data_IF_912221060739
#
_entry.id   IF_912221060739
#
_cell.length_a   1.000
_cell.length_b   1.000
_cell.length_c   1.000
_cell.angle_alpha   90.00
_cell.angle_beta   90.00
_cell.angle_gamma   90.00
#
_symmetry.space_group_name_H-M   'P 1'
#
loop_
_entity.id
_entity.type
_entity.pdbx_description
1 polymer ?
#
# COMPACT_ATOMS: atom_id res chain seq x y z
N UNK A 1 -32.09 5.63 7.27
CA UNK A 1 -30.85 5.06 7.12
C UNK A 1 -30.28 4.19 8.18
N UNK A 2 -29.95 2.98 7.89
CA UNK A 2 -28.88 2.04 9.01
C UNK A 2 -27.84 3.35 9.13
N UNK A 3 -27.32 3.36 9.98
CA UNK A 3 -25.70 4.09 10.66
C UNK A 3 -24.36 3.25 9.94
N UNK A 4 -24.29 4.20 9.10
CA UNK A 4 -22.75 4.04 8.31
C UNK A 4 -21.49 3.96 9.06
N UNK A 5 -21.16 3.06 9.46
CA UNK A 5 -19.69 3.38 10.46
C UNK A 5 -18.30 3.21 9.28
N UNK A 6 -17.24 4.15 9.64
CA UNK A 6 -16.41 3.97 8.85
C UNK A 6 -14.94 4.00 10.27
N UNK A 7 -14.19 3.22 9.30
CA UNK A 7 -12.97 3.23 10.47
C UNK A 7 -12.02 3.63 9.23
N UNK A 8 -10.61 4.03 10.39
CA UNK A 8 -9.65 4.79 10.16
C UNK A 8 -8.40 4.21 10.88
N UNK A 9 -7.02 3.87 10.61
CA UNK A 9 -6.00 3.73 11.62
C UNK A 9 -4.87 4.42 11.31
N UNK A 10 -4.47 4.69 12.58
CA UNK A 10 -3.02 5.57 12.66
C UNK A 10 -2.45 5.47 13.73
N UNK A 11 -0.79 6.08 13.28
CA UNK A 11 -0.37 6.52 15.01
C UNK A 11 -1.02 7.73 15.10
N UNK A 12 -1.00 8.34 16.70
CA UNK A 12 -1.50 9.55 16.83
C UNK A 12 -1.18 10.83 16.24
N UNK A 13 -2.19 11.55 15.61
CA UNK A 13 -1.88 12.57 14.94
C UNK A 13 -1.71 12.83 13.79
N UNK A 14 -1.59 11.14 12.82
CA UNK A 14 -0.72 11.27 11.61
C UNK A 14 -1.92 11.85 10.72
N UNK A 15 -1.42 12.15 9.16
CA UNK A 15 -1.78 12.71 8.32
C UNK A 15 -3.23 11.92 7.84
N UNK A 16 -3.48 10.59 7.76
CA UNK A 16 -4.40 9.98 7.93
C UNK A 16 -6.11 9.98 8.53
N UNK A 17 -5.75 10.07 9.85
CA UNK A 17 -6.88 10.38 10.95
C UNK A 17 -7.14 11.79 10.65
N UNK A 18 -6.90 12.93 10.57
CA UNK A 18 -6.90 13.89 9.87
C UNK A 18 -8.07 14.34 9.24
N UNK A 19 -7.84 13.55 7.80
CA UNK A 19 -8.44 13.63 6.10
C UNK A 19 -9.49 12.35 6.60
N UNK A 20 -9.47 11.83 7.54
CA UNK A 20 -10.28 10.59 7.47
C UNK A 20 -11.55 11.02 8.13
N UNK A 21 -11.24 12.02 9.24
CA UNK A 21 -11.95 12.42 10.30
C UNK A 21 -12.53 13.75 9.55
N UNK A 22 -12.45 14.49 8.73
CA UNK A 22 -12.71 15.45 7.62
C UNK A 22 -13.95 15.02 6.62
N UNK A 23 -13.76 13.77 6.04
CA UNK A 23 -14.26 12.82 5.19
C UNK A 23 -15.25 12.37 6.34
N UNK A 24 -15.29 11.89 7.43
CA UNK A 24 -16.15 11.27 8.04
C UNK A 24 -17.21 12.19 9.05
N UNK A 25 -16.91 13.78 8.75
CA UNK A 25 -17.76 14.76 9.42
C UNK A 25 -18.93 15.27 8.52
N UNK A 26 -17.86 15.23 7.32
CA UNK A 26 -18.91 15.57 5.58
C UNK A 26 -20.02 14.81 5.26
N UNK A 27 -19.28 13.09 5.36
CA UNK A 27 -20.74 12.40 5.16
C UNK A 27 -21.46 11.72 6.74
N UNK A 28 -21.37 12.38 7.66
CA UNK A 28 -21.87 12.31 8.72
C UNK A 28 -21.84 10.91 9.26
N UNK A 29 -21.13 10.24 9.04
CA UNK A 29 -20.92 8.46 9.28
C UNK A 29 -20.48 8.32 10.66
N UNK A 30 -20.87 7.53 11.84
CA UNK A 30 -20.02 6.99 12.91
C UNK A 30 -18.50 6.32 13.05
N UNK A 31 -17.69 7.52 12.84
CA UNK A 31 -16.78 7.34 12.94
C UNK A 31 -15.47 6.46 13.99
N UNK A 32 -15.08 5.73 13.33
CA UNK A 32 -13.85 4.95 14.61
C UNK A 32 -12.76 5.31 13.92
N UNK A 33 -11.95 6.60 15.10
CA UNK A 33 -10.45 6.23 14.74
C UNK A 33 -9.85 5.29 15.78
N UNK A 34 -9.11 4.72 15.00
CA UNK A 34 -8.32 3.06 15.69
C UNK A 34 -6.42 3.72 15.82
N UNK A 35 -6.16 3.97 16.88
CA UNK A 35 -5.12 4.27 17.04
C UNK A 35 -4.32 3.43 17.26
N UNK A 36 -2.38 3.03 17.21
CA UNK A 36 -2.22 1.77 17.66
C UNK A 36 -0.85 2.58 18.11
N UNK A 37 0.26 1.88 18.59
CA UNK A 37 1.24 2.45 19.14
C UNK A 37 2.39 1.22 17.68
N UNK A 38 3.61 2.30 18.17
CA UNK A 38 4.94 1.22 17.70
C UNK A 38 4.94 0.49 18.16
N UNK A 39 4.98 0.29 18.94
CA UNK A 39 5.28 -1.15 19.80
C UNK A 39 4.27 -1.95 19.74
N UNK A 40 2.88 -2.19 19.43
CA UNK A 40 2.00 -2.84 19.11
C UNK A 40 2.19 -3.46 17.64
N UNK A 41 2.50 -2.45 16.71
CA UNK A 41 2.73 -3.09 15.20
C UNK A 41 4.01 -3.81 15.23
N UNK A 42 5.19 -3.53 16.09
CA UNK A 42 6.28 -4.61 16.08
C UNK A 42 6.30 -5.99 16.88
N UNK A 43 5.32 -5.76 17.56
CA UNK A 43 4.57 -7.07 18.17
C UNK A 43 3.89 -8.11 17.35
N UNK A 44 3.56 -7.36 16.75
CA UNK A 44 2.67 -7.79 15.49
C UNK A 44 3.11 -8.29 14.02
N UNK A 45 4.22 -8.11 13.89
CA UNK A 45 5.19 -8.38 12.51
C UNK A 45 5.01 -9.96 12.32
N UNK A 46 4.95 -10.44 13.55
CA UNK A 46 4.92 -12.14 13.42
C UNK A 46 3.69 -12.68 12.75
N UNK A 47 2.64 -12.43 13.39
CA UNK A 47 1.97 -13.01 12.81
C UNK A 47 1.29 -12.71 11.67
N UNK A 48 1.52 -11.00 11.74
CA UNK A 48 0.61 -10.37 10.07
C UNK A 48 1.78 -11.30 8.98
N UNK A 49 3.29 -11.78 8.95
CA UNK A 49 3.86 -12.44 8.26
C UNK A 49 3.61 -13.85 8.42
N UNK A 50 2.72 -14.14 9.19
CA UNK A 50 2.44 -15.33 8.49
C UNK A 50 0.62 -15.48 8.58
N UNK A 51 0.20 -14.35 8.42
CA UNK A 51 -1.38 -14.05 8.46
C UNK A 51 -1.23 -14.05 6.50
N UNK A 52 -0.35 -12.65 6.14
CA UNK A 52 -0.14 -12.70 5.14
C UNK A 52 0.53 -13.38 4.08
N UNK A 53 1.08 -14.36 4.49
CA UNK A 53 2.37 -15.40 3.75
C UNK A 53 2.80 -14.70 3.12
N UNK A 54 3.63 -13.69 3.14
CA UNK A 54 4.69 -13.07 2.40
C UNK A 54 6.09 -12.05 3.55
N UNK A 55 7.10 -12.17 2.49
CA UNK A 55 8.73 -11.31 3.21
C UNK A 55 8.54 -10.06 2.49
N UNK A 56 7.70 -9.39 1.33
CA UNK A 56 7.93 -8.24 0.99
C UNK A 56 7.28 -7.30 1.83
N UNK A 57 8.36 -6.29 1.62
CA UNK A 57 8.59 -5.21 2.44
C UNK A 57 7.29 -4.09 3.00
N UNK A 58 7.25 -3.75 1.60
CA UNK A 58 6.40 -2.74 1.55
C UNK A 58 4.80 -3.51 1.68
N UNK A 59 4.88 -4.74 1.51
CA UNK A 59 3.16 -5.18 1.65
C UNK A 59 3.05 -5.41 3.23
N UNK A 60 3.91 -5.72 3.90
CA UNK A 60 4.14 -5.93 5.45
C UNK A 60 3.98 -4.41 6.18
N UNK A 61 4.60 -3.52 6.07
CA UNK A 61 4.44 -2.25 6.31
C UNK A 61 3.18 -1.82 6.33
N UNK A 62 2.35 -2.74 5.20
CA UNK A 62 0.96 -1.76 4.89
C UNK A 62 0.16 -2.76 5.56
N UNK A 63 0.57 -4.13 5.82
CA UNK A 63 -0.74 -5.11 6.06
C UNK A 63 -0.78 -4.71 8.04
N UNK A 64 0.32 -4.55 9.23
CA UNK A 64 0.62 -4.25 9.92
C UNK A 64 -0.52 -3.58 10.32
N UNK A 65 -0.97 -2.21 9.89
CA UNK A 65 -2.05 -1.07 10.28
C UNK A 65 -3.46 -1.86 10.02
N UNK A 66 -3.77 -2.81 9.07
CA UNK A 66 -4.70 -3.02 8.36
C UNK A 66 -4.98 -4.23 9.51
N UNK A 67 -4.28 -4.93 9.44
CA UNK A 67 -4.20 -6.54 10.74
C UNK A 67 -4.95 -5.90 12.10
N UNK A 68 -4.36 -4.98 12.51
CA UNK A 68 -4.71 -4.26 13.88
C UNK A 68 -5.46 -3.05 13.89
N UNK A 69 -6.22 -2.72 12.70
CA UNK A 69 -7.52 -2.62 12.43
C UNK A 69 -9.24 -2.98 12.12
N UNK A 70 -8.45 -4.38 11.41
CA UNK A 70 -9.26 -5.61 11.76
C UNK A 70 -9.86 -6.22 12.74
N UNK A 71 -8.80 -6.25 13.38
CA UNK A 71 -9.06 -6.80 15.36
C UNK A 71 -10.02 -5.76 15.81
N UNK A 72 -9.81 -4.60 15.85
CA UNK A 72 -11.07 -3.19 16.44
C UNK A 72 -12.56 -3.62 15.53
N UNK A 73 -12.41 -3.59 14.07
CA UNK A 73 -14.13 -3.69 13.49
C UNK A 73 -14.24 -4.75 14.15
N UNK A 74 -13.56 -6.08 14.16
CA UNK A 74 -14.49 -6.73 14.62
C UNK A 74 -14.65 -7.45 16.05
N UNK A 75 -14.40 -6.81 16.77
CA UNK A 75 -14.42 -6.39 18.93
C UNK A 75 -15.81 -5.50 18.51
N UNK A 76 -16.42 -4.93 17.13
CA UNK A 76 -17.33 -4.02 17.26
C UNK A 76 -18.22 -4.80 16.77
N UNK A 77 -18.14 -6.37 16.03
CA UNK A 77 -19.24 -6.82 15.81
C UNK A 77 -19.43 -6.73 14.15
N UNK A 78 -18.96 -5.88 13.49
CA UNK A 78 -18.82 -5.82 12.01
C UNK A 78 -18.04 -6.71 11.44
N UNK A 79 -18.40 -7.20 10.29
CA UNK A 79 -18.03 -9.01 9.89
C UNK A 79 -17.66 -8.27 8.25
N UNK A 80 -17.32 -6.97 7.35
CA UNK A 80 -17.92 -7.22 6.30
C UNK A 80 -17.53 -4.97 6.66
N UNK A 81 -16.45 -4.83 5.30
CA UNK A 81 -16.05 -3.65 5.03
C UNK A 81 -15.88 -3.50 3.70
N UNK A 82 -16.25 -2.05 3.11
CA UNK A 82 -15.84 -1.67 1.68
C UNK A 82 -14.34 -0.91 2.21
N UNK A 83 -13.15 -1.29 0.53
CA UNK A 83 -12.28 -0.18 0.73
C UNK A 83 -11.47 0.05 -0.76
N UNK A 84 -11.13 0.56 -0.94
CA UNK A 84 -10.88 1.59 -1.98
C UNK A 84 -9.97 0.93 -3.27
N UNK A 85 -9.16 -0.21 -2.30
CA UNK A 85 -7.95 -0.40 -2.92
C UNK A 85 -8.23 -1.17 -4.47
N UNK A 86 -7.35 -1.07 -5.64
CA UNK A 86 -7.53 -1.13 -7.12
C UNK A 86 -7.62 0.27 -7.80
N UNK A 87 -7.95 1.59 -6.88
CA UNK A 87 -8.34 2.35 -7.50
C UNK A 87 -6.82 2.99 -8.38
N UNK A 88 -5.98 2.76 -7.76
CA UNK A 88 -4.59 3.53 -8.20
C UNK A 88 -4.19 2.48 -9.12
N UNK A 89 -4.06 1.40 -9.66
CA UNK A 89 -4.09 0.34 -10.48
C UNK A 89 -4.77 0.90 -11.69
N UNK A 90 -6.01 0.92 -11.43
CA UNK A 90 -7.25 1.22 -12.45
C UNK A 90 -6.82 2.78 -13.29
N UNK A 91 -6.71 3.74 -12.53
CA UNK A 91 -6.15 4.97 -13.13
C UNK A 91 -5.07 5.53 -12.76
N UNK A 92 -3.93 5.03 -12.41
CA UNK A 92 -2.58 5.44 -12.71
C UNK A 92 -2.41 6.61 -11.31
N UNK A 93 -2.76 6.33 -10.36
CA UNK A 93 -2.60 6.73 -9.17
C UNK A 93 -1.37 6.76 -8.13
N UNK A 94 -0.60 6.00 -8.83
CA UNK A 94 0.66 5.98 -7.51
C UNK A 94 1.58 7.08 -8.70
N UNK A 95 2.27 8.03 -7.67
CA UNK A 95 2.96 9.58 -8.01
C UNK A 95 4.32 8.87 -8.88
N UNK A 96 4.68 7.53 -9.33
CA UNK A 96 5.33 7.38 -10.26
C UNK A 96 4.77 7.21 -11.80
N UNK A 97 3.69 7.12 -12.05
CA UNK A 97 2.69 7.42 -12.99
C UNK A 97 2.78 9.46 -13.69
N UNK A 98 3.33 10.24 -12.81
CA UNK A 98 3.41 11.30 -13.26
C UNK A 98 4.50 11.06 -14.16
N UNK A 99 5.64 10.08 -14.46
CA UNK A 99 6.68 10.13 -15.51
C UNK A 99 6.65 9.12 -16.80
N UNK A 100 5.34 8.38 -16.93
CA UNK A 100 4.98 7.95 -17.71
C UNK A 100 5.12 8.55 -19.18
N UNK A 101 5.68 8.32 -20.11
CA UNK A 101 6.49 8.93 -20.99
C UNK A 101 4.89 9.29 -22.19
N UNK A 102 3.90 8.08 -22.15
CA UNK A 102 2.36 8.54 -22.75
C UNK A 102 1.73 7.61 -22.69
N UNK A 103 0.43 7.63 -22.63
CA UNK A 103 -0.87 7.08 -22.39
C UNK A 103 -1.04 5.71 -22.80
N UNK A 104 0.09 4.87 -23.72
CA UNK A 104 0.20 3.78 -23.89
C UNK A 104 1.11 3.22 -23.02
N UNK A 105 1.77 3.49 -22.25
CA UNK A 105 2.89 3.24 -21.61
C UNK A 105 1.80 3.45 -20.46
N UNK A 106 1.52 4.18 -19.96
CA UNK A 106 0.51 4.29 -18.59
C UNK A 106 -0.76 3.16 -18.74
N UNK A 107 -1.32 2.93 -20.06
CA UNK A 107 -2.41 2.06 -20.15
C UNK A 107 -1.46 0.34 -19.92
N UNK A 108 -0.79 -0.10 -20.84
CA UNK A 108 0.34 -0.99 -20.41
C UNK A 108 0.65 -1.47 -18.68
N UNK A 109 1.08 -0.22 -18.23
CA UNK A 109 1.33 -0.23 -16.51
C UNK A 109 0.10 -0.85 -15.56
N UNK A 110 -0.96 0.14 -16.18
CA UNK A 110 -2.23 -0.21 -15.11
C UNK A 110 -2.82 -1.94 -15.46
N UNK A 111 -2.47 -2.48 -16.67
CA UNK A 111 -2.76 -3.30 -16.98
C UNK A 111 -2.18 -4.50 -16.43
N UNK A 112 -0.96 -3.99 -16.46
CA UNK A 112 -0.16 -5.26 -15.26
C UNK A 112 -0.01 -5.33 -14.32
N UNK A 113 -0.10 -3.56 -13.77
CA UNK A 113 -0.27 -3.53 -12.36
C UNK A 113 -1.88 -4.30 -11.73
N UNK A 114 -2.62 -4.49 -12.47
CA UNK A 114 -4.07 -5.45 -12.03
C UNK A 114 -3.70 -6.45 -12.45
N UNK A 115 -3.05 -7.15 -13.66
CA UNK A 115 -2.47 -8.68 -13.49
C UNK A 115 -2.17 -9.25 -12.45
N UNK A 116 -1.22 -8.12 -11.74
CA UNK A 116 -0.21 -8.50 -10.35
C UNK A 116 -1.23 -8.51 -9.07
N UNK A 117 -2.22 -7.94 -8.88
CA UNK A 117 -2.46 -7.14 -8.03
C UNK A 117 -3.24 -8.28 -6.69
N UNK A 118 -3.23 -9.64 -7.44
CA UNK A 118 -3.61 -10.73 -6.72
C UNK A 118 -2.53 -10.89 -5.48
N UNK A 119 -0.84 -11.05 -5.66
CA UNK A 119 0.47 -11.30 -5.13
C UNK A 119 0.62 -9.88 -4.00
N UNK A 120 0.10 -8.61 -4.46
CA UNK A 120 0.40 -7.65 -3.68
C UNK A 120 -1.34 -7.02 -3.07
N UNK A 121 -1.95 -5.82 -3.00
CA UNK A 121 -2.64 -5.39 -2.07
C UNK A 121 -3.59 -5.97 -2.19
N UNK A 122 -4.19 -7.35 -3.11
CA UNK A 122 -5.32 -8.33 -3.22
C UNK A 122 -5.08 -9.00 -1.80
N UNK A 123 -4.34 -9.93 -1.68
CA UNK A 123 -3.45 -10.62 -0.84
C UNK A 123 -3.50 -9.88 0.49
N UNK A 124 -3.05 -8.44 0.70
CA UNK A 124 -2.77 -7.39 1.90
C UNK A 124 -4.60 -7.34 2.47
N UNK A 125 -5.29 -6.72 1.53
CA UNK A 125 -6.51 -6.46 2.02
C UNK A 125 -7.50 -7.73 2.17
N UNK A 126 -7.21 -8.79 1.48
CA UNK A 126 -8.29 -9.96 1.88
C UNK A 126 -7.22 -10.42 3.46
N UNK A 127 -6.18 -10.96 3.53
CA UNK A 127 -5.40 -11.61 4.35
C UNK A 127 -5.38 -11.16 5.40
N UNK A 128 -5.17 -9.97 5.34
CA UNK A 128 -5.18 -8.76 6.48
C UNK A 128 -6.54 -8.81 7.41
N UNK A 129 -7.67 -8.59 6.72
CA UNK A 129 -8.80 -8.35 7.31
C UNK A 129 -9.57 -10.04 7.53
N UNK A 130 -9.02 -10.59 6.63
CA UNK A 130 -9.22 -12.10 7.12
C UNK A 130 -8.83 -12.68 8.24
N UNK A 131 -7.71 -12.12 9.14
CA UNK A 131 -7.25 -12.56 10.13
C UNK A 131 -7.46 -12.49 11.39
N UNK A 132 -8.95 -11.64 11.09
CA UNK A 132 -10.14 -11.37 12.25
C UNK A 132 -11.26 -11.31 11.74
N UNK A 133 -11.48 -12.56 10.80
CA UNK A 133 -12.42 -13.18 10.11
C UNK A 133 -13.53 -11.38 10.00
N UNK A 134 -12.97 -10.39 9.31
CA UNK A 134 -13.87 -9.18 8.38
C UNK A 134 -13.74 -9.56 7.24
N UNK A 135 -14.88 -9.54 6.10
CA UNK A 135 -14.61 -9.66 5.14
C UNK A 135 -14.20 -8.29 4.46
N UNK A 136 -13.11 -7.85 3.63
CA UNK A 136 -13.27 -6.94 2.87
C UNK A 136 -13.89 -6.56 1.16
N UNK A 137 -14.54 -5.77 0.83
CA UNK A 137 -14.93 -6.06 -0.72
C UNK A 137 -14.29 -4.86 -1.38
N UNK A 138 -13.70 -4.77 -2.66
CA UNK A 138 -13.20 -4.00 -3.18
C UNK A 138 -14.05 -3.53 -4.45
N UNK A 139 -14.96 -2.51 -4.36
CA UNK A 139 -15.72 -1.81 -5.78
C UNK A 139 -15.10 -1.73 -7.17
N UNK A 140 -13.69 -1.05 -6.64
CA UNK A 140 -13.16 -0.42 -7.87
C UNK A 140 -12.15 -1.88 -8.76
N UNK A 141 -12.16 -2.90 -8.37
CA UNK A 141 -12.04 -3.94 -8.90
C UNK A 141 -13.37 -5.13 -8.95
N UNK A 142 -14.63 -4.41 -9.30
CA UNK A 142 -15.40 -5.11 -10.13
C UNK A 142 -15.56 -5.24 -11.04
N UNK A 143 -15.72 -5.95 -11.71
CA UNK A 143 -15.69 -6.54 -13.10
C UNK A 143 -16.52 -5.86 -14.54
N UNK A 144 -17.46 -5.35 -14.15
CA UNK A 144 -18.20 -4.22 -15.11
C UNK A 144 -17.50 -2.90 -14.55
N UNK A 145 -16.99 -2.70 -13.45
CA UNK A 145 -16.86 -1.29 -13.61
C UNK A 145 -15.20 -1.13 -14.04
N UNK A 146 -14.70 -1.93 -14.26
CA UNK A 146 -13.11 -2.43 -14.73
C UNK A 146 -13.28 -2.60 -16.21
N UNK A 147 -14.32 -3.28 -16.90
CA UNK A 147 -15.12 -2.97 -18.12
C UNK A 147 -14.80 -1.75 -19.00
N UNK A 148 -15.72 -0.86 -17.91
CA UNK A 148 -15.94 0.74 -18.52
C UNK A 148 -14.71 1.00 -18.24
N UNK A 149 -14.18 1.42 -16.48
CA UNK A 149 -13.09 1.85 -16.07
C UNK A 149 -11.02 1.21 -16.90
N UNK A 150 -11.48 0.73 -17.51
CA UNK A 150 -10.20 -0.05 -18.59
C UNK A 150 -10.93 0.33 -20.01
N UNK A 151 -11.95 1.06 -20.74
CA UNK A 151 -11.79 1.30 -22.31
C UNK A 151 -12.08 2.50 -22.50
N UNK A 152 -12.26 3.45 -20.93
CA UNK A 152 -11.98 4.46 -21.22
C UNK A 152 -10.72 5.49 -22.18
N UNK A 153 -10.75 6.67 -22.99
CA UNK A 153 -9.20 7.15 -23.35
C UNK A 153 -7.87 6.76 -22.20
N UNK A 154 -6.99 6.35 -22.19
CA UNK A 154 -5.37 5.97 -21.17
C UNK A 154 -5.45 7.61 -21.23
N UNK A 155 -5.71 8.63 -22.51
CA UNK A 155 -5.17 9.86 -22.00
C UNK A 155 -5.76 10.46 -20.87
N UNK A 156 -7.01 10.57 -20.71
CA UNK A 156 -7.66 10.47 -20.28
C UNK A 156 -7.18 10.83 -18.14
N UNK A 157 -6.53 9.94 -18.10
CA UNK A 157 -5.81 8.84 -17.17
C UNK A 157 -4.35 9.51 -16.62
N UNK A 158 -3.92 10.57 -17.61
CA UNK A 158 -2.29 11.13 -17.57
C UNK A 158 -2.14 12.10 -16.79
N UNK A 159 -1.47 12.04 -15.78
CA UNK A 159 -1.32 12.82 -14.63
C UNK A 159 0.51 14.01 -15.36
N UNK A 160 0.03 15.15 -14.62
CA UNK A 160 1.41 15.95 -14.82
C UNK A 160 0.71 17.04 -16.06
N UNK A 161 1.56 18.33 -16.20
CA UNK A 161 1.13 19.57 -16.95
C UNK A 161 -0.09 20.58 -16.09
N UNK A 162 0.41 20.00 -15.19
CA UNK A 162 -1.09 20.78 -14.33
C UNK A 162 -2.30 19.79 -13.88
N UNK A 163 -2.37 18.60 -14.46
CA UNK A 163 -3.34 17.53 -13.28
C UNK A 163 -2.94 16.61 -12.69
N UNK A 164 -3.48 16.33 -11.65
CA UNK A 164 -3.03 15.36 -10.73
C UNK A 164 -3.77 14.32 -11.25
N UNK A 165 -2.92 13.45 -9.99
CA UNK A 165 -3.32 12.03 -10.53
C UNK A 165 -4.44 11.10 -10.15
N UNK A 166 -5.50 10.62 -11.24
CA UNK A 166 -6.49 10.17 -11.08
C UNK A 166 -7.24 11.45 -11.12
N UNK A 167 -7.10 12.33 -12.32
CA UNK A 167 -7.92 13.71 -12.48
C UNK A 167 -9.36 13.07 -12.42
N UNK A 168 -9.36 11.99 -13.96
CA UNK A 168 -10.67 12.19 -14.23
C UNK A 168 -11.58 11.07 -13.32
N UNK A 169 -10.95 10.54 -12.20
CA UNK A 169 -11.75 10.11 -10.96
C UNK A 169 -12.21 11.18 -9.88
N UNK A 170 -11.63 11.96 -10.16
CA UNK A 170 -11.61 13.12 -8.93
C UNK A 170 -12.76 14.12 -9.47
N UNK A 171 -12.81 14.84 -11.25
CA UNK A 171 -13.68 15.69 -11.66
C UNK A 171 -15.27 14.42 -11.86
N UNK A 172 -15.34 13.47 -11.52
CA UNK A 172 -16.28 12.28 -11.65
C UNK A 172 -17.24 12.63 -10.32
N UNK A 173 -16.49 12.57 -9.07
CA UNK A 173 -16.71 12.56 -8.16
C UNK A 173 -16.89 13.99 -6.77
N UNK A 174 -16.68 14.88 -7.31
CA UNK A 174 -15.70 16.27 -7.01
C UNK A 174 -17.42 16.49 -5.74
N UNK A 175 -18.42 16.54 -6.52
CA UNK A 175 -19.46 17.09 -5.91
C UNK A 175 -19.70 16.17 -4.77
N UNK A 176 -19.18 15.07 -4.34
CA UNK A 176 -19.67 13.93 -3.18
C UNK A 176 -18.61 14.34 -2.10
N UNK A 177 -17.20 15.11 -2.20
CA UNK A 177 -16.58 15.40 -1.19
C UNK A 177 -16.05 16.85 -0.64
N UNK A 178 -15.58 17.06 0.38
CA UNK A 178 -14.78 18.47 0.53
C UNK A 178 -14.08 18.42 -0.84
N UNK A 179 -13.87 19.69 -1.32
CA UNK A 179 -12.90 19.74 -2.47
C UNK A 179 -11.25 19.81 -1.89
N UNK A 180 -11.05 20.04 -0.75
CA UNK A 180 -9.75 19.81 0.07
C UNK A 180 -9.46 18.55 0.09
N UNK A 181 -10.37 17.11 -0.48
CA UNK A 181 -10.12 15.98 -0.23
C UNK A 181 -10.26 15.79 -1.56
N UNK A 182 -11.22 15.99 -2.32
CA UNK A 182 -11.34 15.82 -3.62
C UNK A 182 -10.39 15.74 -4.73
N UNK A 183 -9.17 16.99 -4.08
CA UNK A 183 -8.01 17.66 -4.85
C UNK A 183 -6.66 17.67 -3.91
N UNK A 184 -6.86 16.41 -2.82
CA UNK A 184 -5.53 16.28 -2.08
C UNK A 184 -4.27 15.45 -2.94
N UNK A 185 -3.67 15.56 -3.36
CA UNK A 185 -2.13 14.96 -3.72
C UNK A 185 -2.04 13.16 -2.80
N UNK A 186 -2.02 12.62 -3.38
CA UNK A 186 -1.86 10.94 -2.80
C UNK A 186 -0.73 11.04 -1.91
N UNK A 187 -1.02 9.92 -0.81
CA UNK A 187 -0.15 9.67 -0.06
C UNK A 187 -0.17 8.31 -0.24
N UNK A 188 0.81 7.83 0.43
CA UNK A 188 1.08 6.00 0.55
C UNK A 188 0.63 5.67 1.79
N UNK A 189 -0.37 4.44 1.56
CA UNK A 189 -1.04 3.70 2.76
C UNK A 189 0.68 4.25 4.04
N UNK A 190 1.25 3.63 3.78
CA UNK A 190 2.15 3.35 4.87
C UNK A 190 3.00 4.78 5.32
N UNK A 191 3.12 5.75 4.99
CA UNK A 191 3.51 6.87 5.13
C UNK A 191 2.54 7.82 5.63
N UNK A 192 1.23 7.72 5.51
CA UNK A 192 0.22 8.58 5.95
C UNK A 192 -0.37 7.99 6.89
N UNK A 193 0.20 6.51 7.93
CA UNK A 193 -0.41 5.78 8.91
C UNK A 193 1.02 6.64 9.73
N UNK A 194 1.57 7.48 9.82
CA UNK A 194 2.49 8.42 10.64
C UNK A 194 3.89 7.88 10.40
N UNK A 195 4.93 8.72 10.26
CA UNK A 195 6.75 8.52 9.67
C UNK A 195 7.13 7.65 10.73
N UNK A 196 7.04 8.27 12.06
CA UNK A 196 7.70 6.95 12.56
C UNK A 196 8.12 5.20 13.01
N UNK A 197 6.36 4.92 12.20
CA UNK A 197 6.44 3.91 11.70
C UNK A 197 7.25 2.95 11.31
N UNK A 198 7.46 3.82 10.18
CA UNK A 198 8.68 3.14 8.97
C UNK A 198 10.20 3.23 9.40
N UNK A 199 9.92 4.21 10.35
CA UNK A 199 11.41 4.50 10.64
C UNK A 199 12.29 3.73 11.94
N UNK A 200 10.74 3.69 12.73
CA UNK A 200 11.33 2.55 13.29
C UNK A 200 11.43 1.24 13.47
N UNK A 201 10.58 0.51 11.95
CA UNK A 201 10.73 -0.61 11.50
C UNK A 201 12.40 -0.51 11.05
N UNK A 202 12.89 0.53 10.44
CA UNK A 202 14.53 0.50 9.97
C UNK A 202 15.57 0.34 11.19
N UNK A 203 14.87 1.39 11.86
CA UNK A 203 16.02 1.03 13.32
C UNK A 203 16.05 -0.20 14.00
N UNK A 204 14.97 -0.79 13.84
CA UNK A 204 14.91 -2.41 14.74
C UNK A 204 16.04 -3.15 13.70
N UNK A 205 15.48 -3.25 12.44
CA UNK A 205 16.09 -4.29 11.45
C UNK A 205 17.43 -3.97 11.74
N UNK A 206 18.33 -2.73 11.84
CA UNK A 206 19.29 -2.22 11.65
C UNK A 206 20.15 -2.89 12.99
N UNK A 207 19.27 -2.85 14.12
CA UNK A 207 19.90 -3.42 15.66
C UNK A 207 19.87 -4.63 15.21
N UNK A 208 18.90 -5.65 14.85
CA UNK A 208 18.58 -7.12 14.42
C UNK A 208 19.56 -7.70 14.03
N UNK A 209 19.88 -7.12 12.77
CA UNK A 209 20.48 -7.51 11.61
C UNK A 209 22.09 -7.32 11.25
N UNK A 210 22.93 -7.81 11.79
CA UNK A 210 24.37 -7.90 11.16
C UNK A 210 25.24 -7.10 9.46
N UNK A 211 25.85 -6.10 9.14
CA UNK A 211 26.56 -6.19 8.19
C UNK A 211 26.59 -7.14 7.58
N UNK A 212 27.43 -8.36 8.51
CA UNK A 212 27.46 -9.72 8.06
C UNK A 212 26.77 -10.55 7.35
N UNK A 213 25.89 -10.50 8.18
CA UNK A 213 24.46 -11.53 7.65
C UNK A 213 23.69 -11.26 6.38
N UNK A 214 23.66 -9.62 5.99
CA UNK A 214 23.67 -8.93 5.00
C UNK A 214 24.63 -9.52 3.86
N UNK A 215 25.48 -9.17 3.77
CA UNK A 215 26.76 -9.77 3.06
C UNK A 215 26.71 -11.09 2.49
N UNK A 216 26.50 -12.40 3.48
CA UNK A 216 26.53 -13.32 3.57
C UNK A 216 25.07 -13.49 3.11
N UNK A 217 23.74 -12.68 2.84
CA UNK A 217 22.24 -13.55 2.74
C UNK A 217 22.09 -13.91 1.68
N UNK A 218 23.08 -14.04 0.38
CA UNK A 218 22.79 -15.22 -0.32
C UNK A 218 23.07 -16.64 -0.55
N UNK A 219 23.88 -16.99 0.52
CA UNK A 219 24.19 -18.02 1.18
C UNK A 219 23.08 -19.23 1.77
N UNK A 220 22.26 -18.21 2.62
CA UNK A 220 21.32 -18.48 3.61
C UNK A 220 20.13 -18.44 2.86
N UNK A 221 19.79 -17.52 2.05
CA UNK A 221 18.48 -17.18 1.09
C UNK A 221 18.90 -16.93 -0.49
N UNK A 222 19.06 -18.08 -0.91
CA UNK A 222 19.52 -18.17 -2.62
C UNK A 222 18.48 -17.77 -3.52
N UNK A 223 17.20 -17.85 -2.94
CA UNK A 223 16.25 -17.28 -3.90
C UNK A 223 15.58 -15.82 -3.52
N UNK A 224 15.73 -14.74 -4.15
CA UNK A 224 15.16 -13.64 -3.36
C UNK A 224 15.65 -13.09 -2.68
N UNK A 225 17.41 -13.35 -2.46
CA UNK A 225 18.04 -12.87 -1.66
C UNK A 225 17.71 -11.16 -1.19
N UNK A 226 17.61 -11.08 0.20
CA UNK A 226 17.18 -9.69 0.80
C UNK A 226 18.31 -8.78 0.31
N UNK A 227 18.28 -7.53 0.19
CA UNK A 227 19.35 -6.39 -0.49
C UNK A 227 19.44 -6.05 0.94
N UNK A 228 18.31 -5.91 1.69
CA UNK A 228 17.92 -5.05 2.60
C UNK A 228 18.12 -5.27 4.23
N UNK A 229 18.82 -5.26 5.63
CA UNK A 229 18.28 -5.62 6.78
C UNK A 229 16.78 -6.21 7.47
N UNK A 230 15.98 -4.59 6.78
CA UNK A 230 14.30 -5.13 7.07
C UNK A 230 14.02 -6.10 6.06
N UNK A 231 14.35 -6.54 4.91
CA UNK A 231 14.06 -7.30 4.09
C UNK A 231 14.68 -8.86 4.78
N UNK A 232 15.74 -8.65 5.16
CA UNK A 232 16.22 -9.94 5.69
C UNK A 232 15.41 -10.17 6.87
N UNK A 233 15.08 -9.25 8.03
CA UNK A 233 14.21 -9.69 8.85
C UNK A 233 12.88 -10.12 8.65
N UNK A 234 12.24 -9.75 7.74
CA UNK A 234 10.65 -10.10 7.50
C UNK A 234 11.37 -11.91 6.65
N UNK A 235 12.44 -11.99 6.26
CA UNK A 235 12.66 -13.15 5.37
C UNK A 235 12.92 -14.36 6.20
N UNK A 236 13.37 -14.05 7.34
CA UNK A 236 14.01 -14.62 8.30
C UNK A 236 12.87 -15.22 9.24
N UNK A 237 11.87 -14.11 9.51
CA UNK A 237 10.41 -14.69 10.21
C UNK A 237 9.89 -15.55 8.99
N UNK A 238 10.13 -15.32 8.16
CA UNK A 238 8.90 -15.98 6.58
C UNK A 238 9.54 -17.45 6.59
N UNK A 239 10.70 -17.46 6.91
CA UNK A 239 11.13 -19.31 6.46
C UNK A 239 11.01 -19.61 7.84
N UNK A 240 11.15 -19.39 9.17
CA UNK A 240 10.70 -19.99 10.55
C UNK A 240 9.48 -20.33 10.31
N UNK A 241 8.47 -19.70 9.51
CA UNK A 241 7.07 -19.74 9.47
C UNK A 241 6.01 -20.51 8.73
N UNK A 242 7.32 -20.86 7.33
CA UNK A 242 7.25 -21.48 5.94
C UNK A 242 8.07 -22.51 5.75
N UNK A 243 8.63 -23.01 6.48
CA UNK A 243 10.31 -23.80 6.15
C UNK A 243 10.19 -24.67 4.71
N UNK A 244 9.85 -24.11 3.70
CA UNK A 244 9.32 -24.80 2.00
C UNK A 244 9.74 -24.12 1.30
N UNK A 245 11.19 -24.74 0.29
CA UNK A 245 11.71 -23.32 -1.12
C UNK A 245 10.53 -23.07 -1.90
N UNK A 246 9.33 -23.55 -2.36
CA UNK A 246 8.16 -23.74 -2.93
C UNK A 246 7.55 -22.18 -2.00
N UNK A 247 7.63 -22.27 -0.81
CA UNK A 247 6.61 -21.21 -0.25
C UNK A 247 7.34 -19.93 -0.58
N UNK A 248 8.53 -19.76 -0.29
CA UNK A 248 9.27 -18.41 -0.95
C UNK A 248 9.16 -18.09 -2.32
N UNK A 249 9.36 -19.05 -3.30
CA UNK A 249 8.80 -18.98 -4.79
C UNK A 249 7.58 -18.40 -4.98
N UNK A 250 6.54 -18.70 -4.27
CA UNK A 250 5.25 -18.36 -4.31
C UNK A 250 4.97 -16.23 -3.87
N UNK A 251 6.10 -16.24 -3.52
CA UNK A 251 6.40 -14.48 -3.38
C UNK A 251 7.00 -13.95 -4.21
N UNK A 252 6.58 -12.66 -5.20
CA UNK A 252 7.05 -11.78 -6.61
C UNK A 252 8.73 -11.66 -6.55
N UNK A 253 9.54 -11.34 -6.64
CA UNK A 253 10.75 -11.44 -6.85
C UNK A 253 10.92 -10.14 -7.88
N UNK A 254 11.90 -9.42 -7.57
CA UNK A 254 13.00 -8.79 -8.56
C UNK A 254 12.81 -6.82 -8.20
N UNK A 255 13.01 -5.82 -8.95
CA UNK A 255 13.20 -4.63 -8.21
C UNK A 255 11.46 -3.98 -8.66
N UNK A 256 11.93 -3.16 -7.04
CA UNK A 256 10.35 -2.83 -7.41
C UNK A 256 10.45 -1.35 -6.46
N UNK A 257 10.20 0.31 -7.15
CA UNK A 257 9.95 1.23 -6.30
C UNK A 257 8.84 1.77 -6.42
N UNK A 258 8.34 2.30 -5.02
CA UNK A 258 7.29 3.23 -4.91
C UNK A 258 5.82 2.13 -5.66
N UNK A 259 5.68 0.71 -5.66
CA UNK A 259 4.95 -0.16 -6.27
C UNK A 259 4.96 0.08 -7.58
N UNK A 260 5.95 0.02 -8.44
CA UNK A 260 6.44 0.37 -9.78
C UNK A 260 6.33 -0.95 -10.22
N UNK A 261 5.90 -1.36 -11.31
CA UNK A 261 6.25 -2.66 -12.10
C UNK A 261 7.93 -2.09 -12.05
N UNK A 262 9.00 -3.38 -12.77
CA UNK A 262 10.23 -3.47 -13.16
C UNK A 262 10.06 -2.53 -14.79
N UNK A 263 9.05 -2.69 -15.44
CA UNK A 263 9.16 -1.69 -16.77
C UNK A 263 9.43 -0.44 -16.07
N UNK A 264 8.12 0.22 -15.28
CA UNK A 264 7.77 1.22 -15.04
C UNK A 264 9.25 2.05 -13.99
N UNK A 265 10.15 1.63 -13.89
CA UNK A 265 11.77 1.81 -13.56
C UNK A 265 12.34 2.22 -14.50
N UNK A 266 11.97 1.53 -16.22
CA UNK A 266 12.45 2.49 -16.95
C UNK A 266 12.51 3.69 -17.63
N UNK A 267 11.17 4.24 -16.92
CA UNK A 267 10.71 5.44 -17.09
C UNK A 267 11.72 6.68 -16.58
N UNK A 268 12.47 6.46 -15.66
CA UNK A 268 13.00 7.07 -14.93
C UNK A 268 14.56 7.38 -14.66
N UNK A 269 15.38 7.63 -15.27
CA UNK A 269 17.23 6.84 -14.59
C UNK A 269 17.31 7.02 -12.97
N UNK A 270 16.48 8.03 -12.25
CA UNK A 270 16.68 8.06 -11.19
C UNK A 270 16.34 6.77 -10.29
N UNK A 271 14.79 6.36 -10.69
CA UNK A 271 14.21 4.86 -10.48
C UNK A 271 15.22 3.67 -10.29
N UNK A 272 15.95 4.11 -10.96
CA UNK A 272 17.33 2.95 -11.46
C UNK A 272 18.10 2.50 -10.37
N UNK A 273 18.60 3.42 -9.52
CA UNK A 273 19.20 3.94 -8.57
C UNK A 273 18.59 4.25 -6.56
N UNK A 274 17.36 3.89 -7.08
CA UNK A 274 16.46 4.22 -5.44
C UNK A 274 16.23 3.06 -4.97
N UNK A 275 16.51 2.82 -3.82
CA UNK A 275 16.29 1.64 -2.89
C UNK A 275 15.38 1.41 -2.08
N UNK A 276 14.91 2.76 -2.16
CA UNK A 276 13.46 3.15 -0.60
C UNK A 276 12.37 2.82 -1.73
N UNK A 277 11.34 1.78 -1.04
CA UNK A 277 9.91 1.39 -1.91
C UNK A 277 8.76 2.74 -1.97
N UNK A 278 8.89 3.81 -0.55
CA UNK A 278 8.18 4.57 -0.23
C UNK A 278 8.13 5.34 -1.39
N UNK A 279 6.76 6.38 -1.33
CA UNK A 279 6.52 7.25 -2.57
C UNK A 279 7.04 8.64 -2.49
N UNK A 280 7.83 8.76 -1.26
CA UNK A 280 8.40 9.98 -0.93
C UNK A 280 9.81 10.06 -2.15
N UNK A 281 10.12 8.70 -2.50
CA UNK A 281 11.10 8.99 -3.19
C UNK A 281 11.23 9.54 -4.61
N UNK A 282 9.41 9.47 -5.16
CA UNK A 282 9.65 9.81 -6.80
C UNK A 282 9.14 11.44 -6.49
N UNK A 283 9.80 12.10 -5.50
CA UNK A 283 10.58 13.66 -5.77
C UNK A 283 9.10 14.52 -6.19
N UNK A 284 8.19 14.43 -6.60
CA UNK A 284 6.77 14.47 -7.07
C UNK A 284 5.91 15.25 -5.36
N UNK A 285 6.41 14.87 -4.31
CA UNK A 285 5.46 14.87 -3.29
C UNK A 285 5.81 16.67 -2.99
N UNK A 286 4.51 17.30 -2.86
CA UNK A 286 4.91 18.89 -2.82
C UNK A 286 4.87 18.96 -1.21
N UNK A 287 3.88 18.39 -0.63
CA UNK A 287 4.07 18.63 1.12
C UNK A 287 4.57 17.74 1.92
N UNK A 288 6.04 16.94 1.47
CA UNK A 288 6.91 16.26 2.15
C UNK A 288 7.69 16.67 3.42
N UNK A 289 7.10 18.00 3.85
CA UNK A 289 7.72 18.84 4.45
C UNK A 289 7.69 20.20 5.06
N UNK A 290 6.10 19.93 5.57
CA UNK A 290 5.27 20.99 6.31
C UNK A 290 4.86 19.82 8.10
#
# INVERSE_FOLDING_TARGET
>A
MPQLHSFAVGLEGSPDLKAAQEVANHLGTVHHEIHFTVQEGLDAIRDVIYHIETYDVTTIRASTPMYLMSRKIKAMGIKMVLSGEGSDEVFGGYLYFHKAPNAKELHEETVRKLQALHMFDCARANKAMSAWGVEARVPFLDKKFLDVAMRINPEDKMCGNGKMEKHILRECFESYLPASVAWRQKEQFSDGVGYSWIDTLKEVAAEQISDQQLETARFRFPYNTPSSKEAYLYREIFEELFPVPSAAECVPGGPSVACSSAKAIEWDEAFKTMDDPSGRAVGVHQSAYK
#
